data_IF_841214564942
#
_entry.id   IF_841214564942
#
_cell.length_a   1.000
_cell.length_b   1.000
_cell.length_c   1.000
_cell.angle_alpha   90.00
_cell.angle_beta   90.00
_cell.angle_gamma   90.00
#
_symmetry.space_group_name_H-M   'P 1'
#
loop_
_entity.id
_entity.type
_entity.pdbx_description
1 polymer ?
#
# COMPACT_ATOMS: atom_id res chain seq x y z
N UNK A 1 -63.27 29.85 2.57
CA UNK A 1 -62.42 30.00 2.03
C UNK A 1 -61.52 28.71 2.46
N UNK A 2 -61.18 28.04 0.91
CA UNK A 2 -60.03 26.89 1.29
C UNK A 2 -58.92 27.53 1.65
N UNK A 3 -57.94 26.96 2.80
CA UNK A 3 -56.53 26.58 2.76
C UNK A 3 -55.97 25.71 2.14
N UNK A 4 -55.09 26.02 0.78
CA UNK A 4 -53.78 25.28 0.26
C UNK A 4 -52.76 25.17 0.99
N UNK A 5 -52.67 23.76 1.21
CA UNK A 5 -51.10 23.93 1.95
C UNK A 5 -50.24 22.82 0.84
N UNK A 6 -49.12 23.89 0.13
CA UNK A 6 -48.17 23.72 -0.67
C UNK A 6 -47.35 22.98 0.43
N UNK A 7 -47.12 21.59 -0.15
CA UNK A 7 -46.17 20.64 -0.17
C UNK A 7 -44.36 20.67 -0.81
N UNK A 8 -43.59 21.37 -0.28
CA UNK A 8 -42.29 21.40 -1.10
C UNK A 8 -41.94 20.12 -1.17
N UNK A 9 -42.11 19.00 -2.20
CA UNK A 9 -41.09 18.28 -1.93
C UNK A 9 -39.73 18.22 -2.27
N UNK A 10 -38.69 18.32 -2.03
CA UNK A 10 -37.37 18.64 -2.20
C UNK A 10 -37.04 17.15 -2.02
N UNK A 11 -37.03 16.64 -3.85
CA UNK A 11 -35.98 15.96 -4.08
C UNK A 11 -34.82 16.03 -4.29
N UNK A 12 -34.26 15.42 -3.15
CA UNK A 12 -32.73 15.23 -3.59
C UNK A 12 -32.16 14.29 -3.90
N UNK A 13 -31.68 14.98 -5.48
CA UNK A 13 -31.44 14.38 -6.45
C UNK A 13 -29.21 13.73 -5.73
N UNK A 14 -29.44 12.62 -5.34
CA UNK A 14 -28.60 11.93 -5.27
C UNK A 14 -27.69 11.41 -6.26
N UNK A 15 -26.70 11.93 -6.27
CA UNK A 15 -25.84 11.99 -7.69
C UNK A 15 -25.14 10.30 -7.52
N UNK A 16 -25.77 9.83 -8.28
CA UNK A 16 -25.28 8.30 -8.73
C UNK A 16 -23.46 8.74 -9.09
N UNK A 17 -22.67 8.22 -8.36
CA UNK A 17 -21.44 8.07 -8.98
C UNK A 17 -21.36 7.22 -9.75
N UNK A 18 -20.32 7.02 -11.15
CA UNK A 18 -20.08 6.20 -11.99
C UNK A 18 -19.30 5.18 -11.27
N UNK A 19 -19.59 3.77 -11.33
CA UNK A 19 -18.33 2.68 -11.62
C UNK A 19 -17.19 2.59 -11.12
N UNK A 20 -16.45 2.48 -10.78
CA UNK A 20 -14.90 2.59 -10.81
C UNK A 20 -14.61 1.29 -11.89
N UNK A 21 -14.19 1.19 -12.98
CA UNK A 21 -13.95 0.54 -14.12
C UNK A 21 -12.43 -0.13 -13.81
N UNK A 22 -11.75 0.45 -13.23
CA UNK A 22 -10.20 0.05 -12.89
C UNK A 22 -9.40 0.41 -11.90
N UNK A 23 -8.53 -0.84 -11.78
CA UNK A 23 -7.33 -0.11 -10.46
C UNK A 23 -6.07 0.71 -11.08
N UNK A 24 -6.64 1.85 -10.44
CA UNK A 24 -5.18 2.98 -11.49
C UNK A 24 -4.12 2.89 -9.95
N UNK A 25 -2.99 2.25 -9.76
CA UNK A 25 -2.13 2.25 -8.87
C UNK A 25 -1.71 3.81 -8.72
N UNK A 26 -1.77 4.48 -7.84
CA UNK A 26 -1.10 5.98 -7.20
C UNK A 26 -2.33 7.24 -7.08
N UNK A 27 -3.67 6.39 -7.99
CA UNK A 27 -4.79 7.25 -7.51
C UNK A 27 -6.01 7.82 -6.92
N UNK A 28 -6.12 8.91 -6.55
CA UNK A 28 -7.40 8.62 -5.36
C UNK A 28 -8.40 8.13 -5.80
N UNK A 29 -8.30 7.01 -4.88
CA UNK A 29 -9.68 6.22 -4.94
C UNK A 29 -10.44 6.55 -4.13
N UNK A 30 -12.22 6.38 -4.66
CA UNK A 30 -13.34 6.81 -3.90
C UNK A 30 -14.09 5.54 -3.38
N UNK A 31 -14.83 5.72 -2.53
CA UNK A 31 -15.85 4.76 -2.33
C UNK A 31 -17.49 5.28 -2.49
N UNK A 32 -17.98 4.11 -2.82
CA UNK A 32 -19.63 4.38 -3.65
C UNK A 32 -19.96 5.63 -2.96
N UNK A 33 -19.98 6.58 -2.17
CA UNK A 33 -20.40 7.93 -1.60
C UNK A 33 -19.64 8.88 -2.60
N UNK A 34 -18.62 8.32 -3.14
CA UNK A 34 -17.84 9.44 -3.68
C UNK A 34 -16.56 9.99 -2.34
N UNK A 35 -16.29 9.45 -1.20
CA UNK A 35 -15.88 10.03 -0.33
C UNK A 35 -14.20 9.36 -0.81
N UNK A 36 -13.26 9.31 -0.11
CA UNK A 36 -11.98 9.19 -0.60
C UNK A 36 -11.53 7.75 0.33
N UNK A 37 -11.49 6.81 -0.21
CA UNK A 37 -11.11 5.50 0.49
C UNK A 37 -9.93 5.57 1.45
N UNK A 38 -9.85 5.45 2.86
CA UNK A 38 -9.26 5.57 4.20
C UNK A 38 -9.14 4.27 4.67
N UNK A 39 -8.56 3.11 4.35
CA UNK A 39 -7.87 2.38 4.59
C UNK A 39 -6.79 1.79 4.39
N UNK A 40 -5.47 2.32 4.82
CA UNK A 40 -4.01 2.09 4.97
C UNK A 40 -3.90 0.98 6.02
N UNK A 41 -2.78 0.73 5.54
CA UNK A 41 -1.90 -0.31 6.66
C UNK A 41 -2.57 -1.88 6.25
N UNK A 42 -3.70 -1.88 5.73
CA UNK A 42 -4.83 -2.65 5.55
C UNK A 42 -4.62 -4.36 5.35
N UNK A 43 -5.62 -4.87 5.25
CA UNK A 43 -5.73 -6.10 4.36
C UNK A 43 -7.08 -6.75 3.45
N UNK A 44 -7.56 -7.55 3.04
CA UNK A 44 -8.49 -7.73 2.46
C UNK A 44 -9.23 -9.38 2.96
N UNK A 45 -10.00 -9.68 2.96
CA UNK A 45 -10.58 -11.42 3.54
C UNK A 45 -11.75 -11.45 2.36
N UNK A 46 -12.11 -12.63 2.19
CA UNK A 46 -13.55 -12.84 1.71
C UNK A 46 -14.34 -13.48 2.60
N UNK A 47 -15.30 -13.02 2.19
CA UNK A 47 -16.58 -14.22 3.18
C UNK A 47 -17.81 -14.41 1.85
N UNK A 48 -17.71 -15.47 1.66
CA UNK A 48 -18.69 -16.04 0.35
C UNK A 48 -18.43 -15.19 -0.57
N UNK A 49 -19.36 -14.21 -0.94
CA UNK A 49 -18.84 -13.51 -2.68
C UNK A 49 -18.62 -12.46 -2.28
N UNK A 50 -18.54 -11.64 -1.26
CA UNK A 50 -17.90 -10.45 -0.52
C UNK A 50 -16.75 -10.63 -0.10
N UNK A 51 -15.82 -9.48 -0.81
CA UNK A 51 -14.26 -8.86 -0.52
C UNK A 51 -14.59 -7.67 0.85
N UNK A 52 -13.76 -7.98 2.12
CA UNK A 52 -13.79 -7.09 3.16
C UNK A 52 -12.37 -6.32 3.26
N UNK A 53 -12.22 -5.20 2.94
CA UNK A 53 -11.26 -4.70 3.14
C UNK A 53 -10.99 -3.45 4.56
N UNK A 54 -10.48 -4.19 5.36
CA UNK A 54 -10.17 -3.34 6.43
C UNK A 54 -8.25 -2.37 6.53
N UNK A 55 -9.01 -1.33 6.74
CA UNK A 55 -7.58 -0.50 7.20
C UNK A 55 -7.19 0.62 8.26
N UNK A 56 -6.22 0.78 8.86
CA UNK A 56 -6.40 2.02 9.93
C UNK A 56 -6.78 3.59 8.79
N UNK A 57 -7.35 4.48 9.76
CA UNK A 57 -8.39 5.62 8.59
C UNK A 57 -7.56 6.54 9.46
N UNK A 58 -6.74 6.88 8.53
CA UNK A 58 -5.70 7.90 8.72
C UNK A 58 -6.53 9.42 9.09
N UNK A 59 -7.58 9.59 8.53
CA UNK A 59 -8.41 10.94 8.72
C UNK A 59 -9.30 10.67 10.64
N UNK A 60 -9.19 9.58 11.19
CA UNK A 60 -9.35 9.35 12.32
C UNK A 60 -8.93 8.29 13.32
N UNK A 61 -7.60 9.57 13.43
CA UNK A 61 -6.78 8.52 14.57
C UNK A 61 -6.83 7.13 14.41
N UNK A 62 -5.93 6.38 13.28
CA UNK A 62 -5.86 5.08 13.03
C UNK A 62 -6.83 4.05 13.73
N UNK A 63 -8.04 5.06 13.42
CA UNK A 63 -9.35 3.77 13.77
C UNK A 63 -9.44 2.53 13.09
N UNK A 64 -10.17 1.73 12.91
CA UNK A 64 -10.33 0.46 11.76
C UNK A 64 -11.55 0.76 11.18
N UNK A 65 -11.27 1.18 9.85
CA UNK A 65 -12.25 1.30 9.21
C UNK A 65 -12.56 -0.09 8.36
N UNK A 66 -13.79 -0.33 7.50
CA UNK A 66 -13.63 -1.81 6.91
C UNK A 66 -14.96 -1.28 5.62
N UNK A 67 -14.30 -1.60 4.28
CA UNK A 67 -14.66 -1.34 2.80
C UNK A 67 -15.26 -2.29 2.82
N UNK A 68 -16.54 -2.60 1.91
CA UNK A 68 -16.89 -4.15 1.64
C UNK A 68 -16.97 -3.88 -0.22
N UNK A 69 -16.94 -4.98 -0.95
CA UNK A 69 -17.02 -5.07 -2.43
C UNK A 69 -17.20 -6.31 -2.86
N UNK A 70 -17.67 -6.52 -4.01
CA UNK A 70 -17.90 -7.68 -5.11
C UNK A 70 -17.21 -8.16 -5.84
N UNK A 71 -16.43 -6.86 -6.55
CA UNK A 71 -15.83 -7.14 -7.39
C UNK A 71 -13.92 -5.94 -7.37
N UNK A 72 -13.36 -6.12 -6.15
CA UNK A 72 -12.49 -5.34 -6.08
C UNK A 72 -11.87 -3.90 -6.18
N UNK A 73 -13.17 -3.11 -6.74
CA UNK A 73 -13.20 -2.09 -7.89
C UNK A 73 -14.13 -1.14 -7.21
N UNK A 74 -15.58 -1.41 -6.87
CA UNK A 74 -16.34 -0.23 -6.31
C UNK A 74 -16.34 -0.81 -4.82
N UNK A 75 -16.02 0.15 -3.81
CA UNK A 75 -15.99 -0.25 -2.77
C UNK A 75 -17.07 0.86 -1.55
N UNK A 76 -17.70 -0.01 -0.75
CA UNK A 76 -18.76 0.57 -0.03
C UNK A 76 -18.05 0.65 1.33
N UNK A 77 -18.09 1.99 2.16
CA UNK A 77 -17.46 2.38 3.03
C UNK A 77 -18.70 1.75 4.03
N UNK A 78 -18.63 0.77 4.86
CA UNK A 78 -18.69 -0.06 5.95
C UNK A 78 -18.62 0.69 7.40
N UNK A 79 -18.12 2.08 7.27
CA UNK A 79 -17.52 2.72 8.64
C UNK A 79 -16.27 1.95 9.72
N UNK A 80 -15.78 2.69 10.78
CA UNK A 80 -15.56 2.49 11.88
C UNK A 80 -15.85 1.24 12.54
N UNK A 81 -15.15 0.35 13.07
CA UNK A 81 -15.63 -1.07 13.27
C UNK A 81 -14.92 -0.69 14.95
N UNK A 82 -14.19 -0.25 15.84
CA UNK A 82 -14.42 0.06 16.73
C UNK A 82 -13.52 1.38 17.40
N UNK A 83 -14.08 1.61 18.14
CA UNK A 83 -13.35 3.18 18.65
C UNK A 83 -12.11 3.25 19.09
N UNK A 84 -11.52 2.14 19.22
CA UNK A 84 -9.71 1.99 19.17
C UNK A 84 -8.97 2.87 18.57
N UNK A 85 -8.36 3.68 18.92
CA UNK A 85 -7.10 4.79 18.41
C UNK A 85 -5.63 4.52 18.34
N UNK A 86 -5.08 4.83 17.31
CA UNK A 86 -3.78 4.03 17.13
C UNK A 86 -3.66 2.94 16.61
N UNK A 87 -4.51 1.99 16.18
CA UNK A 87 -4.45 0.56 15.50
C UNK A 87 -3.86 0.25 14.41
N UNK A 88 -2.06 0.81 14.29
CA UNK A 88 -1.69 0.66 12.91
C UNK A 88 -1.53 -0.84 12.45
N UNK A 89 -1.61 -1.07 11.05
CA UNK A 89 -2.00 -2.11 10.33
C UNK A 89 -2.78 -3.10 10.30
N UNK A 90 -4.18 -2.78 10.82
CA UNK A 90 -5.42 -3.44 11.46
C UNK A 90 -5.33 -4.86 9.92
N UNK A 91 -5.22 -5.99 10.49
CA UNK A 91 -5.46 -7.64 9.61
C UNK A 91 -6.67 -8.13 10.52
N UNK A 92 -7.65 -8.72 9.64
CA UNK A 92 -8.53 -9.88 9.84
C UNK A 92 -8.03 -11.48 9.97
N UNK A 93 -8.16 -11.69 11.03
CA UNK A 93 -8.45 -13.45 11.20
C UNK A 93 -9.30 -13.96 12.01
N UNK A 94 -9.60 -15.07 11.50
CA UNK A 94 -11.07 -15.93 12.03
C UNK A 94 -10.53 -17.44 12.62
N UNK A 95 -9.81 -17.49 13.68
CA UNK A 95 -9.25 -18.82 14.38
C UNK A 95 -10.47 -19.91 14.80
N UNK A 96 -10.93 -19.29 15.34
CA UNK A 96 -12.57 -19.79 16.40
C UNK A 96 -13.82 -19.87 16.12
N UNK A 97 -13.87 -19.29 14.57
CA UNK A 97 -15.25 -18.85 14.38
C UNK A 97 -15.73 -17.38 14.43
N UNK A 98 -15.33 -16.50 15.11
CA UNK A 98 -15.41 -15.25 15.66
C UNK A 98 -14.32 -14.49 14.36
N UNK A 99 -14.67 -13.43 14.22
CA UNK A 99 -13.94 -12.77 13.54
C UNK A 99 -13.16 -11.28 14.48
N UNK A 100 -11.13 -11.82 14.67
CA UNK A 100 -10.69 -11.07 15.11
C UNK A 100 -9.98 -9.95 13.96
N UNK A 101 -9.73 -8.67 14.75
CA UNK A 101 -8.91 -7.66 14.37
C UNK A 101 -7.54 -7.45 15.18
N UNK A 102 -6.51 -7.58 14.01
CA UNK A 102 -5.40 -7.53 15.09
C UNK A 102 -4.55 -6.10 14.29
N UNK A 103 -3.67 -5.19 14.95
CA UNK A 103 -3.02 -4.34 14.95
C UNK A 103 -1.99 -4.05 16.10
N UNK A 104 -1.10 -2.57 16.09
CA UNK A 104 -0.18 -2.45 16.57
C UNK A 104 -0.89 -1.43 17.27
N UNK A 105 -0.86 -1.47 18.75
CA UNK A 105 -0.77 0.05 19.64
C UNK A 105 0.14 0.27 20.38
N UNK A 106 0.64 1.62 20.73
CA UNK A 106 1.44 1.44 21.66
C UNK A 106 3.14 0.73 21.34
N UNK A 107 2.75 0.41 19.98
CA UNK A 107 4.77 -0.88 20.23
C UNK A 107 3.92 -1.79 20.49
N UNK A 108 2.67 -2.39 21.02
CA UNK A 108 2.51 -3.78 21.40
C UNK A 108 1.07 -4.30 20.14
N UNK A 109 0.53 -5.55 20.12
CA UNK A 109 -0.15 -6.06 19.38
C UNK A 109 -1.51 -5.91 20.30
N UNK A 110 -2.45 -5.31 19.97
CA UNK A 110 -3.82 -5.64 20.27
C UNK A 110 -5.24 -6.06 19.59
N UNK A 111 -5.76 -7.05 20.22
CA UNK A 111 -6.69 -8.09 19.36
C UNK A 111 -7.95 -7.20 19.73
N UNK A 112 -8.58 -7.37 18.68
CA UNK A 112 -10.29 -6.85 18.77
C UNK A 112 -11.11 -7.97 18.50
N UNK A 113 -12.26 -8.49 18.69
CA UNK A 113 -13.28 -9.70 18.61
C UNK A 113 -14.40 -9.16 18.58
N UNK A 114 -15.21 -9.96 17.39
CA UNK A 114 -16.79 -9.50 17.35
C UNK A 114 -17.71 -11.15 16.59
N UNK A 115 -18.35 -11.60 16.96
CA UNK A 115 -18.85 -12.86 16.11
C UNK A 115 -19.42 -12.35 14.74
N UNK A 116 -19.69 -11.08 14.42
CA UNK A 116 -20.17 -10.26 13.13
C UNK A 116 -18.84 -9.81 12.21
N UNK A 117 -18.59 -10.00 11.05
CA UNK A 117 -17.62 -9.55 10.25
C UNK A 117 -17.96 -7.69 9.95
N UNK A 118 -19.17 -7.41 10.60
CA UNK A 118 -18.97 -6.04 10.07
C UNK A 118 -19.74 -5.83 11.67
N UNK A 119 -18.77 -4.67 12.24
CA UNK A 119 -19.58 -4.13 13.89
C UNK A 119 -19.04 -4.88 14.64
N UNK A 120 -19.38 -4.53 16.23
CA UNK A 120 -19.24 -5.28 16.78
C UNK A 120 -18.35 -5.83 17.93
N UNK A 121 -17.09 -4.97 17.16
CA UNK A 121 -15.69 -5.68 17.57
C UNK A 121 -15.55 -4.88 18.87
N UNK A 122 -15.10 -5.52 20.19
CA UNK A 122 -14.69 -5.05 21.53
C UNK A 122 -13.07 -5.58 21.67
N UNK A 123 -12.45 -4.62 22.20
CA UNK A 123 -11.14 -4.76 22.98
C UNK A 123 -11.38 -6.00 23.33
N UNK A 124 -10.45 -7.32 23.15
CA UNK A 124 -10.11 -8.71 23.69
C UNK A 124 -8.82 -8.65 24.69
N UNK A 125 -8.82 -8.00 25.83
CA UNK A 125 -7.59 -8.11 26.71
C UNK A 125 -6.36 -7.04 26.64
N UNK A 126 -5.58 -7.15 27.17
CA UNK A 126 -4.76 -5.71 27.33
C UNK A 126 -4.06 -5.89 26.06
N UNK A 127 -3.48 -5.57 25.34
CA UNK A 127 -2.23 -5.04 24.23
C UNK A 127 -0.89 -6.44 24.61
N UNK A 128 -0.26 -7.31 24.05
CA UNK A 128 0.22 -8.11 23.97
C UNK A 128 1.52 -7.29 23.25
N UNK A 129 2.73 -8.31 23.89
CA UNK A 129 4.07 -8.52 23.24
C UNK A 129 4.45 -9.79 22.45
N UNK A 130 4.87 -10.32 21.75
CA UNK A 130 5.36 -11.03 20.81
C UNK A 130 5.55 -12.65 21.56
N UNK A 131 5.54 -13.64 21.82
CA UNK A 131 5.94 -14.41 22.62
C UNK A 131 7.36 -15.24 21.66
N UNK A 132 8.55 -15.65 22.19
CA UNK A 132 9.00 -16.00 23.93
C UNK A 132 9.56 -15.03 24.53
N UNK A 133 9.96 -14.05 24.13
CA UNK A 133 10.62 -12.87 24.38
C UNK A 133 9.81 -11.90 24.45
N UNK A 134 9.37 -10.96 25.32
CA UNK A 134 8.51 -9.69 25.82
C UNK A 134 9.04 -8.77 25.03
N UNK A 135 9.21 -8.67 23.85
CA UNK A 135 9.21 -7.77 22.29
C UNK A 135 8.13 -7.73 21.93
N UNK A 136 8.23 -6.48 21.06
CA UNK A 136 7.63 -5.94 19.82
C UNK A 136 8.29 -4.66 19.39
N UNK A 137 8.29 -4.41 18.02
CA UNK A 137 8.59 -3.23 17.35
C UNK A 137 8.19 -2.75 15.44
N UNK A 138 6.58 -2.49 16.13
CA UNK A 138 5.70 -1.97 14.77
C UNK A 138 5.27 -3.19 13.84
N UNK A 139 4.55 -2.68 12.64
CA UNK A 139 3.97 -3.62 11.67
C UNK A 139 3.98 -4.83 11.67
N UNK A 140 2.75 -4.89 11.70
CA UNK A 140 1.71 -6.22 11.74
C UNK A 140 1.05 -6.69 9.86
N UNK A 141 1.49 -8.02 10.12
CA UNK A 141 1.04 -8.45 8.86
C UNK A 141 0.21 -10.05 9.45
N UNK A 142 -0.61 -10.48 8.20
CA UNK A 142 -1.39 -11.86 8.69
C UNK A 142 -0.84 -12.78 7.55
N UNK A 143 -1.16 -13.89 7.57
CA UNK A 143 -1.08 -15.15 7.04
C UNK A 143 -2.06 -16.15 7.73
N UNK A 144 -2.65 -16.91 6.79
CA UNK A 144 -3.49 -17.91 6.61
C UNK A 144 -3.14 -19.13 6.12
N UNK A 145 -2.88 -20.04 6.48
CA UNK A 145 -2.13 -21.34 5.98
C UNK A 145 -3.36 -22.30 5.44
N UNK A 146 -2.97 -22.96 4.12
CA UNK A 146 -3.42 -23.98 3.87
C UNK A 146 -4.41 -24.85 4.51
N UNK A 147 -3.85 -25.15 5.79
CA UNK A 147 -3.96 -26.31 6.86
C UNK A 147 -5.23 -25.17 7.53
N UNK A 148 -5.29 -24.34 7.38
CA UNK A 148 -6.11 -23.21 8.02
C UNK A 148 -5.48 -22.88 9.45
N UNK A 149 -4.36 -23.06 9.83
CA UNK A 149 -3.59 -22.10 10.81
C UNK A 149 -3.80 -20.56 10.65
N UNK A 150 -3.74 -20.04 11.17
CA UNK A 150 -3.79 -18.55 11.49
C UNK A 150 -2.37 -17.97 12.18
N UNK A 151 -1.43 -16.95 11.55
CA UNK A 151 -0.26 -16.47 11.83
C UNK A 151 -0.27 -15.00 11.45
N UNK A 152 0.14 -14.47 12.90
CA UNK A 152 0.26 -12.95 12.78
C UNK A 152 2.26 -12.83 12.52
N UNK A 153 2.21 -11.96 11.61
CA UNK A 153 3.51 -11.11 10.87
C UNK A 153 3.92 -10.04 12.36
N UNK A 154 4.82 -9.88 12.77
CA UNK A 154 5.49 -8.85 13.65
C UNK A 154 7.08 -8.24 13.01
N UNK A 155 7.17 -6.84 12.65
CA UNK A 155 8.84 -6.40 13.19
C UNK A 155 8.68 -6.31 13.87
N UNK A 156 9.64 -7.28 14.87
CA UNK A 156 10.19 -7.83 16.33
C UNK A 156 11.53 -6.93 16.47
N UNK A 157 11.68 -6.28 17.69
CA UNK A 157 12.75 -5.97 18.38
C UNK A 157 13.94 -5.60 16.62
N UNK A 158 14.33 -4.40 16.73
CA UNK A 158 15.32 -3.75 15.76
C UNK A 158 15.17 -4.26 14.60
N UNK A 159 15.73 -5.65 14.54
CA UNK A 159 16.14 -6.37 13.09
C UNK A 159 15.25 -7.70 12.65
N UNK A 160 14.33 -8.01 13.69
CA UNK A 160 14.02 -8.79 13.38
C UNK A 160 12.31 -9.11 12.99
N UNK A 161 11.77 -9.95 11.52
CA UNK A 161 10.78 -10.36 11.37
C UNK A 161 10.42 -11.57 12.06
N UNK A 162 8.99 -11.87 12.85
CA UNK A 162 8.95 -12.62 13.54
C UNK A 162 7.42 -13.51 13.25
N UNK A 163 7.36 -14.27 13.25
CA UNK A 163 5.93 -15.40 12.87
C UNK A 163 5.27 -15.92 13.90
N UNK A 164 4.31 -16.02 14.40
CA UNK A 164 3.79 -16.46 15.45
C UNK A 164 2.42 -17.06 15.11
N UNK A 165 2.01 -18.36 15.70
CA UNK A 165 0.93 -18.76 15.34
C UNK A 165 -0.52 -17.91 16.34
N UNK A 166 -1.62 -17.80 15.88
CA UNK A 166 -2.76 -17.94 16.33
C UNK A 166 -3.14 -18.94 17.22
N UNK A 167 -3.36 -18.83 18.40
CA UNK A 167 -4.18 -19.82 18.75
C UNK A 167 -5.54 -20.29 19.11
N UNK A 168 -6.02 -21.25 18.66
CA UNK A 168 -7.88 -21.45 18.42
C UNK A 168 -8.28 -21.00 19.51
N UNK A 169 -7.96 -20.14 20.19
CA UNK A 169 -8.52 -18.64 21.11
C UNK A 169 -8.56 -17.70 20.78
N UNK A 170 -7.84 -17.55 19.48
CA UNK A 170 -7.34 -15.94 19.43
C UNK A 170 -5.89 -14.59 19.99
N UNK A 171 -5.46 -15.75 21.08
CA UNK A 171 -4.47 -15.46 21.31
C UNK A 171 -3.01 -15.61 20.43
N UNK A 172 -2.31 -15.01 21.08
CA UNK A 172 -0.42 -14.86 20.06
C UNK A 172 -0.34 -16.06 20.88
N UNK A 173 0.21 -16.77 20.00
CA UNK A 173 1.06 -18.06 21.04
C UNK A 173 2.52 -18.40 20.17
N UNK A 174 2.82 -19.38 19.89
CA UNK A 174 4.15 -19.46 19.85
C UNK A 174 5.03 -19.56 18.94
N UNK A 175 5.98 -19.03 18.83
CA UNK A 175 6.85 -18.47 17.32
C UNK A 175 6.81 -19.04 16.60
N UNK A 176 6.11 -19.42 15.43
CA UNK A 176 6.78 -20.50 14.34
C UNK A 176 7.80 -20.53 13.60
N UNK A 177 8.74 -19.29 13.27
CA UNK A 177 9.95 -18.99 12.78
C UNK A 177 9.89 -17.41 12.51
N UNK A 178 11.13 -16.64 12.50
CA UNK A 178 11.85 -15.47 12.29
C UNK A 178 12.49 -15.31 10.56
N UNK A 179 12.96 -14.05 10.72
CA UNK A 179 13.78 -13.95 9.37
C UNK A 179 14.71 -12.95 10.76
N UNK A 180 15.49 -13.28 11.19
CA UNK A 180 16.42 -12.15 11.71
C UNK A 180 18.06 -11.80 11.17
N UNK A 181 18.84 -10.88 10.82
CA UNK A 181 20.06 -10.31 10.90
C UNK A 181 21.09 -10.51 12.08
N UNK A 182 20.53 -10.69 13.22
CA UNK A 182 21.73 -11.41 14.30
C UNK A 182 21.72 -12.43 14.61
N UNK A 183 22.59 -12.84 14.82
CA UNK A 183 23.52 -14.49 15.26
C UNK A 183 22.53 -15.34 16.72
N UNK A 184 21.45 -14.78 16.70
CA UNK A 184 20.55 -15.19 18.22
C UNK A 184 20.07 -16.75 17.90
N UNK A 185 20.85 -17.56 17.03
CA UNK A 185 20.54 -19.01 17.01
C UNK A 185 21.72 -19.89 17.90
N UNK A 186 20.59 -20.44 18.68
CA UNK A 186 21.30 -21.79 19.08
C UNK A 186 21.63 -22.68 17.64
N UNK A 187 23.39 -22.89 17.93
CA UNK A 187 24.10 -23.00 16.99
C UNK A 187 23.90 -24.58 15.96
N UNK A 188 22.67 -24.75 15.91
CA UNK A 188 21.92 -25.74 14.97
C UNK A 188 21.10 -25.58 13.96
N UNK A 189 20.75 -24.43 13.88
CA UNK A 189 19.88 -23.97 12.50
C UNK A 189 20.21 -22.14 12.38
N UNK A 190 21.02 -21.67 11.27
CA UNK A 190 21.00 -20.79 10.82
C UNK A 190 21.43 -20.20 9.40
N UNK A 191 20.57 -19.56 8.72
CA UNK A 191 21.05 -18.59 7.72
C UNK A 191 21.69 -17.42 8.18
N UNK A 192 23.11 -17.61 8.18
CA UNK A 192 24.12 -16.86 8.31
C UNK A 192 24.42 -15.99 6.76
N UNK A 193 23.76 -14.80 7.13
CA UNK A 193 23.54 -13.99 6.31
C UNK A 193 25.05 -13.30 5.81
N UNK A 194 25.96 -13.58 5.59
CA UNK A 194 27.59 -13.14 5.66
C UNK A 194 27.39 -12.07 4.29
N UNK A 195 28.16 -11.01 4.25
CA UNK A 195 28.00 -9.95 3.02
C UNK A 195 26.67 -9.06 3.13
N UNK A 196 25.94 -8.29 3.68
CA UNK A 196 25.35 -7.14 3.34
C UNK A 196 25.71 -5.57 4.05
N UNK A 197 26.42 -4.76 3.40
CA UNK A 197 26.12 -4.16 4.00
C UNK A 197 24.74 -2.66 4.82
N UNK A 198 25.10 -2.66 6.15
CA UNK A 198 23.44 -2.04 6.66
C UNK A 198 22.30 -3.05 6.19
N UNK A 199 22.65 -4.45 5.90
CA UNK A 199 21.32 -4.89 6.17
C UNK A 199 20.44 -5.38 7.36
N UNK A 200 19.36 -4.98 7.50
CA UNK A 200 18.41 -6.17 8.68
C UNK A 200 17.18 -5.74 9.42
N UNK A 201 16.93 -4.58 9.25
CA UNK A 201 15.99 -3.77 9.77
C UNK A 201 14.70 -3.67 8.71
N UNK A 202 13.76 -5.11 8.49
CA UNK A 202 12.37 -5.16 7.89
C UNK A 202 11.25 -5.13 8.95
N UNK A 203 10.10 -4.24 8.24
CA UNK A 203 9.07 -4.08 8.43
C UNK A 203 8.12 -4.02 7.81
N UNK A 204 6.84 -4.04 7.42
CA UNK A 204 5.83 -3.86 6.80
C UNK A 204 5.67 -5.94 6.01
N UNK A 205 5.64 -6.38 7.10
CA UNK A 205 5.27 -8.27 6.74
C UNK A 205 4.43 -8.28 5.94
N UNK A 206 4.70 -9.25 5.07
CA UNK A 206 2.97 -10.32 4.53
C UNK A 206 3.70 -11.41 3.83
N UNK A 207 3.12 -12.06 3.66
CA UNK A 207 3.50 -14.00 2.96
C UNK A 207 2.26 -14.04 2.31
N UNK A 208 2.65 -14.59 1.12
CA UNK A 208 1.94 -15.34 -0.22
C UNK A 208 2.55 -16.77 -0.09
N UNK A 209 1.52 -17.97 0.17
CA UNK A 209 1.80 -19.20 -0.39
C UNK A 209 1.66 -19.51 -1.96
N UNK A 210 2.06 -19.72 -2.74
CA UNK A 210 1.96 -20.48 -3.55
C UNK A 210 2.57 -22.03 -3.98
N UNK A 211 1.84 -22.66 -4.32
CA UNK A 211 2.24 -24.24 -4.29
C UNK A 211 2.38 -24.63 -2.88
N UNK A 212 3.69 -25.23 -2.69
CA UNK A 212 4.29 -25.97 -1.46
C UNK A 212 5.83 -24.64 -1.22
N UNK A 213 5.60 -23.41 -1.50
CA UNK A 213 6.44 -22.36 -1.37
C UNK A 213 5.94 -20.96 -0.69
N UNK A 214 6.46 -21.05 0.79
CA UNK A 214 5.85 -19.41 1.63
C UNK A 214 7.08 -18.42 1.09
N UNK A 215 6.49 -17.07 0.10
CA UNK A 215 6.94 -16.11 0.24
C UNK A 215 7.07 -15.42 0.97
N UNK A 216 7.60 -14.51 1.97
CA UNK A 216 7.45 -13.05 2.84
C UNK A 216 8.18 -12.25 1.70
N UNK A 217 7.53 -10.74 2.22
CA UNK A 217 8.04 -9.99 1.72
C UNK A 217 7.73 -8.76 2.63
N UNK A 218 8.58 -8.04 2.68
CA UNK A 218 8.88 -6.85 3.90
C UNK A 218 9.47 -5.56 2.98
N UNK A 219 9.30 -4.74 3.48
CA UNK A 219 10.03 -3.25 3.38
C UNK A 219 11.23 -3.16 4.00
N UNK A 220 12.54 -2.37 3.57
CA UNK A 220 13.10 -1.40 4.73
C UNK A 220 12.36 -0.67 5.50
N UNK A 221 13.02 -0.06 6.46
CA UNK A 221 12.62 0.66 7.35
C UNK A 221 13.30 2.22 7.16
N UNK A 222 12.31 2.99 6.67
CA UNK A 222 12.74 4.35 5.95
C UNK A 222 11.82 5.44 6.78
N UNK A 223 11.19 4.97 7.48
CA UNK A 223 9.40 5.85 7.87
C UNK A 223 8.54 5.91 6.54
N UNK A 224 8.19 6.56 6.42
CA UNK A 224 7.31 6.94 4.94
C UNK A 224 7.50 6.61 3.95
N UNK A 225 9.03 6.99 3.89
CA UNK A 225 9.98 7.06 2.40
C UNK A 225 9.21 5.25 1.79
N UNK A 226 9.26 5.58 0.73
CA UNK A 226 9.64 4.17 0.06
C UNK A 226 11.19 3.44 -0.48
N UNK A 227 11.25 2.32 0.19
CA UNK A 227 12.27 1.91 -0.89
C UNK A 227 12.25 0.41 -1.35
N UNK A 228 12.61 -0.17 -1.93
CA UNK A 228 13.05 -1.47 -2.59
C UNK A 228 12.78 -2.81 -1.78
N UNK A 229 11.29 -2.90 -1.71
CA UNK A 229 10.75 -4.41 -0.70
C UNK A 229 11.69 -5.16 -1.22
N UNK A 230 11.72 -6.18 -0.64
CA UNK A 230 12.74 -7.66 -0.41
C UNK A 230 11.46 -8.90 0.04
N UNK A 231 11.71 -10.00 -0.91
CA UNK A 231 10.91 -10.91 -0.90
C UNK A 231 12.19 -11.95 -0.27
N UNK A 232 11.59 -13.69 0.36
CA UNK A 232 12.70 -14.12 0.94
C UNK A 232 11.31 -15.50 1.04
N UNK A 233 12.10 -16.22 0.71
CA UNK A 233 11.18 -17.82 0.39
C UNK A 233 11.54 -19.00 1.43
N UNK A 234 10.45 -19.69 1.37
CA UNK A 234 10.76 -21.21 2.43
C UNK A 234 10.04 -22.28 1.83
N UNK A 235 10.36 -23.44 2.22
CA UNK A 235 9.74 -24.97 1.77
C UNK A 235 8.90 -25.31 2.89
N UNK A 236 8.90 -24.67 4.34
CA UNK A 236 7.79 -24.55 5.28
C UNK A 236 7.66 -22.77 5.96
N UNK A 237 6.56 -23.04 6.96
CA UNK A 237 6.63 -21.65 7.77
C UNK A 237 7.53 -21.73 8.96
N UNK A 238 7.89 -23.04 9.34
CA UNK A 238 8.62 -22.81 10.34
C UNK A 238 10.11 -23.27 10.16
N UNK A 239 10.57 -23.53 8.85
CA UNK A 239 11.99 -23.33 8.32
C UNK A 239 12.53 -22.28 8.23
N UNK A 240 14.00 -21.80 7.63
CA UNK A 240 14.78 -21.03 7.19
C UNK A 240 14.52 -20.22 5.72
N UNK A 241 14.46 -19.03 5.90
CA UNK A 241 14.36 -17.79 4.87
C UNK A 241 15.63 -17.72 4.13
N UNK A 242 15.07 -18.04 2.82
CA UNK A 242 16.31 -18.05 1.66
C UNK A 242 15.66 -16.59 1.04
N UNK A 243 16.68 -15.51 0.84
CA UNK A 243 16.99 -13.97 0.22
C UNK A 243 17.46 -13.11 0.64
N UNK A 244 17.77 -11.68 0.65
CA UNK A 244 16.71 -10.84 -0.31
C UNK A 244 16.84 -11.11 -1.57
N UNK A 245 15.71 -11.22 -2.08
CA UNK A 245 14.99 -10.94 -3.37
C UNK A 245 14.34 -9.30 -3.61
N UNK A 246 14.98 -8.68 -4.84
CA UNK A 246 13.88 -7.33 -5.44
C UNK A 246 12.86 -8.04 -6.05
N UNK A 247 11.31 -7.57 -5.30
CA UNK A 247 10.29 -8.27 -6.14
C UNK A 247 9.84 -6.77 -7.32
N UNK A 248 10.70 -5.87 -7.18
CA UNK A 248 10.73 -4.65 -8.16
C UNK A 248 12.16 -3.94 -8.45
N UNK A 249 12.29 -3.58 -9.82
CA UNK A 249 13.36 -2.78 -10.09
C UNK A 249 13.48 -1.66 -9.03
N UNK A 250 15.11 -1.73 -8.67
CA UNK A 250 15.28 -1.09 -7.33
C UNK A 250 15.07 0.60 -7.55
N UNK A 251 15.58 1.27 -8.71
CA UNK A 251 15.02 2.39 -8.92
C UNK A 251 13.61 2.83 -8.75
N UNK A 252 12.95 2.28 -8.92
CA UNK A 252 11.06 2.47 -8.98
C UNK A 252 11.13 2.34 -7.41
N UNK A 253 11.50 1.95 -6.56
CA UNK A 253 11.35 1.73 -4.98
C UNK A 253 10.21 1.44 -4.61
N UNK A 254 9.79 0.25 -5.26
CA UNK A 254 8.38 -0.86 -4.87
C UNK A 254 7.05 0.38 -6.00
N UNK A 255 7.83 0.69 -6.84
CA UNK A 255 6.58 2.57 -7.43
C UNK A 255 5.98 2.71 -6.42
N UNK A 256 6.70 3.57 -5.89
CA UNK A 256 6.45 4.45 -4.14
C UNK A 256 6.15 4.06 -3.54
N UNK A 257 6.06 2.69 -3.19
CA UNK A 257 5.22 2.29 -2.25
C UNK A 257 5.72 1.13 -1.32
N UNK A 258 5.27 1.34 -0.08
CA UNK A 258 5.89 -0.30 1.01
C UNK A 258 4.63 -1.13 1.47
N UNK A 259 4.97 -2.07 1.25
CA UNK A 259 3.93 -3.13 1.39
C UNK A 259 3.11 -2.77 2.81
N UNK A 260 2.17 -3.76 2.00
CA UNK A 260 0.71 -3.79 3.15
C UNK A 260 0.50 -5.35 2.80
N UNK A 261 -0.08 -6.26 1.85
CA UNK A 261 -0.61 -7.16 2.40
C UNK A 261 -0.31 -7.51 0.80
N UNK A 262 -0.81 -9.29 1.11
CA UNK A 262 -0.63 -9.98 -0.25
C UNK A 262 -2.45 -10.58 -0.41
N UNK A 263 -2.84 -10.79 -1.82
CA UNK A 263 -4.08 -11.05 -1.56
C UNK A 263 -3.84 -11.78 -3.02
N UNK A 264 -4.27 -12.94 -2.40
CA UNK A 264 -4.77 -14.61 -4.04
C UNK A 264 -6.31 -14.64 -4.38
N UNK A 265 -6.70 -14.11 -5.53
CA UNK A 265 -8.01 -14.09 -6.08
C UNK A 265 -8.01 -15.67 -7.15
N UNK A 266 -8.65 -16.26 -6.31
CA UNK A 266 -8.89 -17.64 -6.66
C UNK A 266 -10.20 -17.77 -8.03
N UNK A 267 -9.82 -17.79 -8.87
CA UNK A 267 -10.75 -17.92 -9.95
C UNK A 267 -10.65 -19.15 -10.92
N UNK A 268 -12.17 -19.26 -11.73
CA UNK A 268 -12.51 -19.91 -12.33
C UNK A 268 -11.70 -20.60 -13.47
N UNK A 269 -10.85 -19.68 -13.63
CA UNK A 269 -10.26 -20.21 -15.28
C UNK A 269 -8.34 -19.83 -14.70
N UNK A 270 -7.85 -18.44 -14.12
CA UNK A 270 -6.66 -18.87 -13.10
C UNK A 270 -6.97 -18.20 -11.55
N UNK A 271 -5.61 -18.56 -11.11
CA UNK A 271 -5.37 -17.86 -10.26
C UNK A 271 -4.79 -16.52 -10.14
N UNK A 272 -5.01 -15.42 -9.57
CA UNK A 272 -4.08 -13.79 -9.92
C UNK A 272 -3.97 -13.94 -8.81
N UNK A 273 -2.40 -13.39 -8.09
CA UNK A 273 -1.72 -12.51 -6.91
C UNK A 273 -1.46 -11.28 -7.38
N UNK A 274 -1.95 -10.44 -5.97
CA UNK A 274 -1.76 -8.49 -6.33
C UNK A 274 -1.14 -8.38 -4.68
N UNK A 275 -0.11 -7.65 -5.18
CA UNK A 275 0.23 -6.81 -4.12
C UNK A 275 -0.21 -6.05 -3.51
N UNK A 276 -0.57 -5.35 -2.64
CA UNK A 276 -1.05 -4.42 -1.61
C UNK A 276 -0.19 -3.50 -1.01
N UNK A 277 0.36 -2.35 -1.58
CA UNK A 277 0.80 -1.40 -1.00
C UNK A 277 0.55 -0.02 -0.90
N UNK A 278 0.79 0.65 0.26
CA UNK A 278 0.73 2.10 0.81
C UNK A 278 1.44 2.90 -0.10
N UNK A 279 1.22 3.71 -0.68
CA UNK A 279 2.05 4.60 -1.55
C UNK A 279 1.87 6.54 -0.23
N UNK A 280 2.72 6.55 0.51
CA UNK A 280 2.54 7.47 2.13
C UNK A 280 2.94 8.61 1.70
N UNK A 281 2.01 9.41 1.95
CA UNK A 281 2.67 10.83 1.85
C UNK A 281 3.66 11.21 3.20
N UNK A 282 4.12 12.55 3.20
CA UNK A 282 5.33 12.46 4.04
C UNK A 282 5.28 11.81 5.63
N UNK A 283 3.74 12.64 6.21
CA UNK A 283 3.09 12.04 7.57
C UNK A 283 2.65 10.66 7.77
N UNK A 284 2.40 9.81 6.83
CA UNK A 284 1.43 8.75 7.08
C UNK A 284 -0.14 8.97 7.14
N UNK A 285 -0.72 10.31 6.39
CA UNK A 285 -1.67 10.76 6.80
C UNK A 285 -2.30 10.72 5.64
N UNK A 286 -3.63 11.58 5.70
CA UNK A 286 -4.93 11.01 4.60
C UNK A 286 -4.46 11.19 3.15
N UNK A 287 -3.61 11.48 2.98
CA UNK A 287 -3.18 12.19 1.62
C UNK A 287 -2.46 10.90 0.76
N UNK A 288 -2.16 9.72 1.40
CA UNK A 288 -1.64 8.65 1.32
C UNK A 288 -2.22 7.85 0.29
N UNK A 289 -1.94 7.22 -1.12
CA UNK A 289 -2.81 6.52 -1.64
C UNK A 289 -2.30 5.07 -1.73
N UNK A 290 -2.67 4.16 -2.74
CA UNK A 290 -2.91 2.91 -2.80
C UNK A 290 -2.11 2.31 -4.13
N UNK A 291 -0.69 1.36 -4.07
CA UNK A 291 -0.58 1.01 -5.03
C UNK A 291 -0.74 -0.32 -4.95
N UNK A 292 -1.98 -1.28 -5.95
CA UNK A 292 -1.98 -2.63 -6.04
C UNK A 292 -1.68 -2.82 -7.24
N UNK A 293 -1.14 -3.93 -7.36
CA UNK A 293 -0.39 -4.37 -8.52
C UNK A 293 -0.13 -5.86 -8.66
N UNK A 294 -0.49 -6.34 -9.87
CA UNK A 294 -0.73 -8.29 -10.13
C UNK A 294 0.98 -8.63 -9.69
N UNK A 295 0.95 -9.92 -9.48
CA UNK A 295 2.00 -10.33 -8.93
C UNK A 295 2.46 -11.72 -9.44
N UNK A 296 4.10 -11.49 -10.60
CA UNK A 296 4.40 -12.68 -11.03
C UNK A 296 4.95 -13.20 -10.77
N UNK A 297 4.56 -15.01 -10.39
CA UNK A 297 4.97 -15.56 -9.22
C UNK A 297 5.59 -17.15 -9.68
N UNK A 298 7.22 -17.25 -9.59
CA UNK A 298 7.22 -18.66 -10.33
C UNK A 298 7.87 -19.47 -9.16
N UNK A 299 7.41 -20.62 -8.83
CA UNK A 299 7.62 -21.57 -7.60
C UNK A 299 8.93 -22.39 -7.77
N UNK A 300 8.86 -22.85 -9.24
CA UNK A 300 10.43 -22.72 -9.59
C UNK A 300 11.61 -22.72 -9.63
N UNK A 301 11.53 -21.30 -9.73
CA UNK A 301 12.77 -20.50 -10.01
C UNK A 301 12.74 -19.46 -8.42
N UNK A 302 11.81 -19.69 -7.58
CA UNK A 302 11.50 -19.01 -6.23
C UNK A 302 11.78 -17.49 -6.49
N UNK A 303 11.16 -16.92 -7.21
CA UNK A 303 11.14 -15.47 -7.79
C UNK A 303 9.82 -14.96 -7.83
N UNK A 304 9.48 -13.43 -7.16
CA UNK A 304 8.34 -13.04 -7.20
C UNK A 304 8.64 -11.32 -7.85
N UNK A 305 7.78 -10.80 -8.78
CA UNK A 305 8.06 -9.45 -9.45
C UNK A 305 6.87 -9.10 -9.84
N UNK A 306 6.66 -7.61 -9.19
CA UNK A 306 5.42 -7.05 -9.55
C UNK A 306 5.25 -6.52 -11.40
N UNK A 307 4.06 -6.80 -11.63
CA UNK A 307 3.63 -6.15 -13.30
C UNK A 307 3.32 -5.14 -13.22
N UNK A 308 3.83 -4.09 -13.43
CA UNK A 308 3.52 -2.31 -13.31
C UNK A 308 2.24 -2.41 -14.30
N UNK A 309 1.13 -2.11 -14.43
CA UNK A 309 0.69 -1.17 -15.36
C UNK A 309 -0.20 -0.05 -14.89
N UNK A 310 -0.60 1.09 -15.49
CA UNK A 310 -0.88 2.30 -15.30
C UNK A 310 -2.77 2.34 -15.10
N UNK A 311 -3.23 1.05 -15.34
CA UNK A 311 -4.87 0.78 -15.15
C UNK A 311 -4.65 -1.10 -15.65
N UNK A 312 -5.77 -1.26 -14.64
CA UNK A 312 -5.52 -2.89 -14.61
C UNK A 312 -6.97 -3.31 -14.07
N UNK A 313 -7.13 -4.37 -14.41
CA UNK A 313 -8.42 -5.04 -13.17
C UNK A 313 -8.34 -7.01 -13.70
N UNK A 314 -8.95 -7.17 -12.64
CA UNK A 314 -9.19 -8.75 -12.43
C UNK A 314 -10.90 -8.90 -12.64
N UNK A 315 -11.11 -9.53 -13.38
CA UNK A 315 -12.50 -10.36 -12.97
C UNK A 315 -12.15 -11.42 -11.87
N UNK A 316 -13.22 -11.06 -10.73
CA UNK A 316 -12.76 -11.75 -9.50
C UNK A 316 -13.15 -13.36 -9.83
N UNK A 317 -14.71 -13.54 -10.42
CA UNK A 317 -14.65 -14.81 -10.69
C UNK A 317 -14.09 -15.76 -11.54
N UNK A 318 -13.18 -15.70 -12.73
CA UNK A 318 -11.95 -16.18 -13.77
C UNK A 318 -10.82 -16.01 -13.28
N UNK A 319 -10.75 -14.67 -12.16
CA UNK A 319 -9.56 -14.45 -12.04
C UNK A 319 -8.19 -13.63 -13.29
N UNK A 320 -9.08 -13.56 -14.32
CA UNK A 320 -8.76 -13.22 -15.47
C UNK A 320 -8.27 -11.94 -15.86
N UNK A 321 -7.45 -11.52 -15.62
CA UNK A 321 -6.53 -9.96 -15.86
C UNK A 321 -7.04 -9.07 -17.16
N UNK A 322 -7.27 -8.28 -17.17
CA UNK A 322 -7.68 -7.38 -18.25
C UNK A 322 -6.79 -5.85 -18.02
N UNK A 323 -6.60 -5.07 -18.83
CA UNK A 323 -6.09 -4.22 -19.11
C UNK A 323 -6.60 -3.51 -20.33
N UNK A 324 -6.64 -2.21 -20.33
CA UNK A 324 -7.42 -1.01 -21.15
C UNK A 324 -6.30 -1.53 -22.83
N UNK A 325 -7.45 -1.39 -23.87
CA UNK A 325 -7.16 -1.96 -25.16
C UNK A 325 -6.52 -0.35 -26.09
N UNK A 326 -7.33 0.60 -25.80
CA UNK A 326 -6.91 1.53 -26.42
C UNK A 326 -6.29 2.75 -25.51
N UNK A 327 -5.28 2.67 -25.93
CA UNK A 327 -3.88 3.30 -25.18
C UNK A 327 -3.66 4.91 -25.97
N UNK A 328 -4.10 5.73 -25.35
CA UNK A 328 -3.47 7.58 -26.48
C UNK A 328 -2.56 7.70 -25.57
N UNK A 329 -1.31 8.11 -26.03
CA UNK A 329 -0.20 8.58 -25.27
C UNK A 329 0.25 9.92 -25.62
N UNK A 330 0.05 10.80 -24.71
CA UNK A 330 0.62 12.51 -24.64
C UNK A 330 2.32 12.34 -24.68
N UNK A 331 3.26 12.48 -24.90
CA UNK A 331 4.44 13.29 -24.49
C UNK A 331 4.59 14.45 -24.14
N UNK A 332 4.80 14.50 -22.95
CA UNK A 332 5.29 15.68 -22.17
C UNK A 332 5.98 16.82 -22.80
N UNK A 333 6.86 16.26 -23.70
CA UNK A 333 7.67 17.18 -24.44
C UNK A 333 7.06 17.56 -26.15
N UNK A 334 5.63 17.38 -26.18
CA UNK A 334 5.26 17.47 -27.54
C UNK A 334 4.01 18.49 -26.71
N UNK A 335 3.60 18.94 -25.47
CA UNK A 335 3.45 19.86 -24.30
C UNK A 335 3.16 21.42 -25.39
N UNK A 336 2.49 22.02 -25.30
CA UNK A 336 2.79 23.66 -24.88
C UNK A 336 3.28 24.04 -23.74
N UNK A 337 4.36 24.35 -23.80
CA UNK A 337 5.57 24.64 -22.45
C UNK A 337 5.30 26.37 -22.54
N UNK A 338 4.66 26.42 -20.90
CA UNK A 338 5.15 27.94 -20.32
C UNK A 338 6.16 27.82 -19.17
N UNK A 339 6.41 29.26 -19.53
CA UNK A 339 7.18 29.49 -17.79
C UNK A 339 8.61 29.24 -18.02
N UNK A 340 9.01 28.24 -17.21
CA UNK A 340 10.26 27.76 -17.02
C UNK A 340 10.52 26.60 -17.10
N UNK A 341 9.46 25.37 -17.37
CA UNK A 341 9.39 24.32 -18.13
C UNK A 341 10.14 23.86 -19.59
N UNK A 342 10.71 23.22 -19.93
CA UNK A 342 11.56 23.01 -20.85
C UNK A 342 11.95 21.69 -21.23
N UNK A 343 12.74 21.22 -22.56
CA UNK A 343 12.63 19.88 -22.76
C UNK A 343 14.41 19.64 -22.43
N UNK A 344 14.62 18.56 -21.66
CA UNK A 344 15.88 18.12 -22.06
C UNK A 344 16.29 16.30 -22.20
N UNK A 345 17.31 16.00 -22.31
CA UNK A 345 17.22 14.44 -22.28
C UNK A 345 17.47 13.86 -21.22
N UNK A 346 16.41 12.83 -21.56
CA UNK A 346 15.97 11.34 -19.91
C UNK A 346 15.96 10.53 -20.61
N UNK A 347 17.81 9.57 -20.36
CA UNK A 347 17.77 8.35 -20.98
C UNK A 347 17.24 7.35 -20.58
N UNK A 348 16.16 7.50 -19.61
CA UNK A 348 15.46 6.40 -18.91
C UNK A 348 13.51 6.71 -19.25
N UNK A 349 13.69 7.78 -20.17
CA UNK A 349 12.13 8.14 -20.40
C UNK A 349 12.24 7.16 -22.15
N UNK A 350 11.29 6.79 -22.32
CA UNK A 350 10.69 6.01 -23.76
C UNK A 350 11.21 6.86 -24.85
N UNK A 351 10.80 8.54 -25.10
CA UNK A 351 11.04 9.29 -25.77
C UNK A 351 12.72 9.79 -25.87
N UNK A 352 13.14 9.61 -24.86
CA UNK A 352 14.57 9.92 -24.50
C UNK A 352 14.56 11.16 -24.25
N UNK A 353 13.60 12.00 -24.15
CA UNK A 353 13.19 13.35 -24.02
C UNK A 353 12.74 13.12 -22.79
N UNK A 354 12.48 14.54 -21.84
CA UNK A 354 11.11 14.99 -20.69
C UNK A 354 11.59 15.94 -20.67
N UNK A 355 10.21 16.82 -19.79
CA UNK A 355 10.26 17.75 -19.79
C UNK A 355 10.30 18.30 -18.08
N UNK A 356 11.59 19.35 -18.35
CA UNK A 356 11.82 19.62 -16.37
C UNK A 356 11.65 21.26 -16.66
N UNK A 357 11.77 21.21 -14.92
CA UNK A 357 11.84 22.69 -14.82
C UNK A 357 13.40 23.58 -14.71
N UNK A 358 14.00 24.05 -15.58
CA UNK A 358 15.35 24.78 -16.00
C UNK A 358 15.68 25.23 -14.22
N UNK A 359 16.63 24.63 -13.97
CA UNK A 359 17.15 25.54 -12.59
C UNK A 359 18.11 26.56 -13.00
N UNK A 360 17.61 27.59 -12.77
CA UNK A 360 18.13 29.07 -13.10
C UNK A 360 18.77 30.00 -14.21
N UNK A 361 18.29 30.50 -14.74
CA UNK A 361 18.83 32.04 -15.72
C UNK A 361 18.69 32.36 -14.46
N UNK A 362 19.80 33.24 -13.95
CA UNK A 362 19.40 34.63 -13.66
C UNK A 362 19.20 35.51 -14.50
N UNK A 363 18.11 36.35 -13.80
CA UNK A 363 17.88 37.42 -14.69
C UNK A 363 19.41 38.34 -14.75
N UNK A 364 19.58 38.46 -16.28
CA UNK A 364 21.04 38.86 -16.46
C UNK A 364 20.53 40.64 -16.91
N UNK A 365 20.41 41.26 -15.72
CA UNK A 365 19.88 42.82 -15.36
C UNK A 365 20.16 42.85 -13.57
N UNK A 366 20.32 43.02 -12.76
CA UNK A 366 20.66 44.07 -11.77
C UNK A 366 21.79 44.10 -10.89
N UNK A 367 22.42 45.35 -11.13
CA UNK A 367 23.84 45.28 -10.60
C UNK A 367 22.97 46.22 -9.24
N UNK A 368 22.90 46.05 -8.20
CA UNK A 368 22.80 46.64 -6.67
C UNK A 368 24.34 46.58 -5.92
N UNK A 369 25.31 47.35 -5.39
CA UNK A 369 26.06 47.24 -5.23
C UNK A 369 25.40 47.16 -3.58
N UNK A 370 25.17 46.40 -2.44
CA UNK A 370 25.14 46.94 -1.11
C UNK A 370 25.88 45.53 -0.45
N UNK A 371 26.94 45.30 0.48
CA UNK A 371 27.27 43.89 1.12
C UNK A 371 26.63 43.69 1.82
N UNK A 372 25.90 42.02 1.89
CA UNK A 372 25.92 40.78 2.81
C UNK A 372 25.42 39.64 1.95
N UNK A 373 26.19 38.95 2.15
CA UNK A 373 26.20 37.33 1.82
C UNK A 373 24.91 36.84 2.32
N UNK A 374 23.91 37.09 1.39
CA UNK A 374 22.53 36.04 1.44
C UNK A 374 22.76 34.77 0.95
N UNK A 375 22.62 33.38 2.01
CA UNK A 375 22.37 32.74 1.38
C UNK A 375 20.99 32.27 0.78
N UNK A 376 20.51 31.86 -0.39
CA UNK A 376 19.76 32.08 -1.67
C UNK A 376 18.77 30.42 -1.30
N UNK A 377 17.74 30.11 -0.63
CA UNK A 377 16.39 29.11 -0.89
C UNK A 377 16.14 29.51 -1.66
N UNK A 378 16.12 27.90 -3.01
CA UNK A 378 15.15 28.23 -4.11
C UNK A 378 14.18 27.84 -4.28
N UNK A 379 13.31 28.67 -4.16
CA UNK A 379 11.43 28.23 -4.43
C UNK A 379 11.67 28.32 -5.51
N UNK A 380 10.74 27.07 -5.66
CA UNK A 380 10.26 26.04 -7.10
C UNK A 380 9.17 27.17 -7.52
N UNK A 381 9.29 28.39 -8.09
CA UNK A 381 7.57 29.42 -8.44
C UNK A 381 7.02 28.62 -9.12
N UNK A 382 5.63 28.21 -8.96
CA UNK A 382 4.65 28.31 -8.81
C UNK A 382 4.12 27.97 -10.76
N UNK A 383 5.05 28.90 -11.01
CA UNK A 383 4.16 29.57 -12.87
C UNK A 383 4.56 28.58 -14.21
N UNK A 384 5.39 27.63 -13.47
CA UNK A 384 5.36 26.65 -14.89
C UNK A 384 4.35 25.53 -15.42
N UNK A 385 3.70 25.85 -16.61
CA UNK A 385 2.96 25.06 -16.88
C UNK A 385 3.21 24.09 -18.30
N UNK A 386 2.89 22.89 -17.67
CA UNK A 386 2.62 21.63 -19.11
C UNK A 386 1.10 21.22 -19.53
N UNK A 387 0.96 21.80 -20.71
CA UNK A 387 -0.37 21.92 -21.50
C UNK A 387 -0.59 21.31 -22.26
N UNK A 388 -1.22 19.79 -22.32
CA UNK A 388 -1.56 19.42 -23.68
C UNK A 388 -2.79 19.75 -24.11
N UNK A 389 -2.81 19.86 -25.02
CA UNK A 389 -3.93 19.79 -26.31
C UNK A 389 -4.46 19.10 -27.08
N UNK A 390 -5.33 19.01 -28.03
CA UNK A 390 -6.45 18.47 -28.71
C UNK A 390 -6.34 16.59 -27.95
N UNK A 391 -6.31 16.86 -26.79
CA UNK A 391 -6.80 15.77 -26.23
C UNK A 391 -7.85 14.95 -26.34
N UNK A 392 -7.94 13.97 -27.75
CA UNK A 392 -9.11 13.87 -27.70
C UNK A 392 -9.99 12.73 -26.92
N UNK A 393 -11.11 12.88 -25.92
CA UNK A 393 -11.52 12.18 -25.38
C UNK A 393 -12.80 11.42 -25.56
N UNK A 394 -13.51 10.53 -25.21
CA UNK A 394 -14.67 9.67 -26.04
C UNK A 394 -15.79 10.30 -25.76
N UNK A 395 -15.72 11.11 -25.00
CA UNK A 395 -16.87 11.83 -24.88
C UNK A 395 -18.00 11.28 -23.43
N UNK A 396 -17.18 10.57 -22.53
CA UNK A 396 -17.51 10.31 -21.33
C UNK A 396 -16.25 10.48 -20.74
N UNK A 397 -16.26 10.17 -18.89
CA UNK A 397 -15.15 10.16 -18.20
C UNK A 397 -13.77 9.49 -18.58
N UNK A 398 -12.90 9.71 -18.60
CA UNK A 398 -11.72 9.07 -18.76
C UNK A 398 -10.48 9.18 -17.27
N UNK A 399 -9.83 8.20 -17.10
CA UNK A 399 -8.53 8.36 -16.50
C UNK A 399 -7.88 8.62 -17.33
N UNK A 400 -6.54 9.42 -17.17
CA UNK A 400 -5.64 10.22 -16.96
C UNK A 400 -4.14 9.53 -16.13
N UNK A 401 -3.75 8.86 -16.25
CA UNK A 401 -2.27 8.60 -15.51
C UNK A 401 -1.04 9.70 -16.43
N UNK A 402 -0.86 10.35 -14.99
CA UNK A 402 0.70 11.59 -15.43
C UNK A 402 1.39 10.79 -14.46
N UNK A 403 2.48 10.42 -15.72
CA UNK A 403 3.83 10.02 -14.60
C UNK A 403 4.73 10.88 -14.93
N UNK A 404 5.22 11.32 -13.98
CA UNK A 404 6.20 12.43 -13.62
C UNK A 404 7.18 11.94 -12.44
N UNK A 405 8.47 12.30 -12.69
CA UNK A 405 9.35 12.09 -11.60
C UNK A 405 10.54 13.39 -10.59
N UNK A 406 10.16 13.72 -9.59
CA UNK A 406 10.58 14.57 -8.74
C UNK A 406 12.12 14.33 -8.44
N UNK A 407 12.94 14.98 -9.04
CA UNK A 407 14.19 14.82 -8.90
C UNK A 407 15.17 15.29 -7.50
N UNK A 408 14.02 15.50 -6.46
CA UNK A 408 15.15 16.49 -5.93
C UNK A 408 14.03 16.23 -4.49
N UNK A 409 13.76 15.39 -4.06
CA UNK A 409 13.16 15.11 -2.72
C UNK A 409 13.78 16.08 -1.18
N UNK A 410 14.70 16.47 -1.30
CA UNK A 410 15.20 17.21 -0.41
C UNK A 410 14.60 18.72 -0.05
N UNK A 411 14.02 19.26 -0.91
CA UNK A 411 13.44 20.48 -1.32
C UNK A 411 12.43 20.79 -0.20
N UNK A 412 12.06 19.66 0.87
CA UNK A 412 10.93 19.49 1.57
C UNK A 412 11.06 19.04 2.72
N UNK A 413 12.66 19.01 3.80
CA UNK A 413 12.96 18.54 4.66
C UNK A 413 14.30 19.64 5.44
N UNK A 414 14.74 20.70 6.25
CA UNK A 414 14.29 19.90 7.59
C UNK A 414 14.25 21.91 8.82
N UNK A 415 14.52 22.09 9.56
CA UNK A 415 13.25 21.42 10.47
C UNK A 415 11.61 22.26 10.65
#
# INVERSE_FOLDING_TARGET
>A
MILLHLALLLSATFGVFAATSWIVPGAIWTDTSGDKIDAHGGGIVKQGDTFYWIGQSASNSETPYLYSSTDMLNWKNLGKQSSIQYLWRPKIAKPDGSFWIYGQVNRNIQALVSTQMVGGYTTHGAAVTVPPKNYTYSDTGMFQDTDGSWYILTSADHNTVQINKINSDGSIGAKASQLSTESDIDSTAACKLTNFPAGGAYEAPGILKVDDVYFLIVSGKTGWRSNTNKMFYSASITGSWTGPFDIAPEAEKTYDSQNTFEFTIRGSKQTTYMYMGDSWDSKGGPSSNYIWLPMVVNTSAKTVSLDYHAMWKVDVNTGVISYPTTKKRYEAEDAILTGRAAVSSCNDCISKRAVHIRKGIQPSSLTVNLGKKLTTHQIVESSSQVTFKNVTGTGSPQWISIHYTVNNPEGLSYP
#
